data_IF_637370042235
#
_entry.id   IF_637370042235
#
_cell.length_a   1.000
_cell.length_b   1.000
_cell.length_c   1.000
_cell.angle_alpha   90.00
_cell.angle_beta   90.00
_cell.angle_gamma   90.00
#
_symmetry.space_group_name_H-M   'P 1'
#
loop_
_entity.id
_entity.type
_entity.pdbx_description
1 polymer ?
#
# COMPACT_ATOMS: atom_id res chain seq x y z
N UNK A 1 25.55 -26.03 -10.60
CA UNK A 1 25.15 -24.37 -9.91
C UNK A 1 25.08 -24.39 -8.71
N UNK A 2 26.71 -23.92 -8.22
CA UNK A 2 27.25 -23.92 -6.65
C UNK A 2 25.98 -22.74 -6.09
N UNK A 3 25.83 -23.05 -4.76
CA UNK A 3 25.54 -22.24 -3.99
C UNK A 3 25.72 -20.64 -3.78
N UNK A 4 25.18 -19.60 -3.65
CA UNK A 4 25.58 -18.60 -3.10
C UNK A 4 26.18 -18.12 -1.80
N UNK A 5 27.16 -18.76 -0.97
CA UNK A 5 27.11 -18.00 0.05
C UNK A 5 27.16 -16.62 0.33
N UNK A 6 26.63 -15.78 1.57
CA UNK A 6 26.64 -14.32 1.60
C UNK A 6 27.07 -14.35 2.98
N UNK A 7 28.58 -14.22 2.97
CA UNK A 7 29.21 -13.66 4.39
C UNK A 7 29.02 -11.90 4.42
N UNK A 8 28.77 -11.49 5.61
CA UNK A 8 28.67 -10.22 5.84
C UNK A 8 29.73 -9.70 6.41
N UNK A 9 30.43 -8.76 6.39
CA UNK A 9 31.79 -8.27 7.05
C UNK A 9 31.27 -7.18 8.24
N UNK A 10 32.61 -7.99 9.27
CA UNK A 10 32.33 -6.96 10.14
C UNK A 10 33.09 -5.27 10.16
N UNK A 11 32.31 -4.66 10.54
CA UNK A 11 32.99 -3.21 10.48
C UNK A 11 32.87 -3.10 12.14
N UNK A 12 34.41 -2.30 12.08
CA UNK A 12 34.83 -2.01 13.77
C UNK A 12 34.40 -0.81 13.82
N UNK A 13 33.75 0.13 14.68
CA UNK A 13 34.05 1.49 14.97
C UNK A 13 34.23 1.99 16.17
N UNK A 14 35.23 2.48 16.29
CA UNK A 14 36.07 3.21 17.63
C UNK A 14 35.52 3.84 18.36
N UNK A 15 35.49 3.70 19.63
CA UNK A 15 34.91 4.91 20.30
C UNK A 15 36.42 5.20 21.43
N UNK A 16 37.18 5.61 21.41
CA UNK A 16 38.58 5.88 22.12
C UNK A 16 38.14 7.05 22.50
N UNK A 17 38.41 7.14 24.35
CA UNK A 17 38.03 8.55 25.18
C UNK A 17 38.72 8.01 26.43
N UNK A 18 39.94 8.57 27.24
CA UNK A 18 40.22 8.28 28.72
C UNK A 18 40.05 9.54 29.20
N UNK A 19 39.99 9.40 30.08
CA UNK A 19 40.84 9.89 31.57
C UNK A 19 40.38 9.63 32.78
N UNK A 20 41.24 8.63 33.90
CA UNK A 20 41.71 8.75 35.18
C UNK A 20 41.02 9.62 36.29
N UNK A 21 41.06 8.69 37.11
CA UNK A 21 41.40 9.49 38.81
C UNK A 21 41.04 9.91 39.99
N UNK A 22 40.66 9.65 40.64
CA UNK A 22 40.60 10.51 42.31
C UNK A 22 40.42 9.32 43.58
N UNK A 23 41.07 8.66 43.77
CA UNK A 23 41.47 8.75 45.38
C UNK A 23 40.72 8.31 46.13
N UNK A 24 40.57 7.64 47.06
CA UNK A 24 39.65 7.54 48.44
C UNK A 24 40.00 8.60 49.27
N UNK A 25 38.85 8.34 50.17
CA UNK A 25 38.55 9.84 51.33
C UNK A 25 39.72 9.74 52.43
N UNK A 26 39.20 11.04 52.48
CA UNK A 26 40.15 11.19 54.37
C UNK A 26 39.44 12.80 54.44
N UNK A 27 38.15 12.95 55.53
CA UNK A 27 37.28 14.04 56.10
C UNK A 27 37.84 15.30 56.58
N UNK A 28 37.28 15.75 55.94
CA UNK A 28 37.21 17.56 56.21
C UNK A 28 35.47 18.02 56.67
N UNK A 29 35.51 18.62 57.69
CA UNK A 29 33.68 19.06 57.98
C UNK A 29 33.97 20.50 57.20
N UNK A 30 32.81 20.68 56.58
CA UNK A 30 31.91 22.19 56.10
C UNK A 30 30.79 22.60 56.00
N UNK A 31 30.42 22.74 56.57
CA UNK A 31 28.77 23.02 56.49
C UNK A 31 28.43 24.93 55.84
N UNK A 32 27.14 24.91 55.24
CA UNK A 32 26.66 26.21 54.60
C UNK A 32 26.99 26.58 53.53
N UNK A 33 26.33 26.82 52.55
CA UNK A 33 24.94 27.91 52.38
C UNK A 33 24.59 27.59 51.60
N UNK A 34 22.93 26.85 51.21
CA UNK A 34 21.71 27.14 49.82
C UNK A 34 22.28 27.90 49.16
N UNK A 35 22.30 26.89 47.83
CA UNK A 35 22.59 27.95 46.63
C UNK A 35 21.76 27.67 45.99
N UNK A 36 20.50 28.33 44.94
CA UNK A 36 19.47 28.25 44.52
C UNK A 36 19.59 27.01 43.20
N UNK A 37 18.84 25.86 43.16
CA UNK A 37 19.27 25.21 42.00
C UNK A 37 18.12 25.95 41.17
N UNK A 38 19.19 25.90 39.65
CA UNK A 38 19.45 26.01 38.27
C UNK A 38 17.89 24.88 38.16
N UNK A 39 16.54 25.41 37.91
CA UNK A 39 15.69 24.33 37.25
C UNK A 39 16.67 25.07 35.53
N UNK A 40 16.92 23.11 35.34
CA UNK A 40 17.29 23.04 33.70
C UNK A 40 15.83 23.45 33.00
N UNK A 41 16.27 24.27 32.20
CA UNK A 41 15.12 24.62 31.07
C UNK A 41 14.66 23.00 30.48
N UNK A 42 13.65 21.96 30.18
CA UNK A 42 13.43 21.32 29.74
C UNK A 42 12.95 21.88 28.09
N UNK A 43 13.71 21.87 27.14
CA UNK A 43 13.96 22.18 25.62
C UNK A 43 13.35 20.88 25.19
N UNK A 44 12.35 19.98 25.26
CA UNK A 44 11.85 18.78 24.73
C UNK A 44 10.73 19.33 23.64
N UNK A 45 10.16 20.13 22.93
CA UNK A 45 9.00 20.63 22.37
C UNK A 45 9.17 20.44 20.80
N UNK A 46 10.47 19.70 20.17
CA UNK A 46 10.43 19.73 18.75
C UNK A 46 10.45 18.37 17.67
N UNK A 47 9.60 17.18 18.37
CA UNK A 47 9.24 16.03 18.42
C UNK A 47 7.88 15.75 17.81
N UNK A 48 7.23 16.84 18.20
CA UNK A 48 5.69 16.61 17.53
C UNK A 48 5.05 16.99 16.26
N UNK A 49 5.81 18.15 15.92
CA UNK A 49 5.46 18.65 14.10
C UNK A 49 5.97 17.37 13.45
N UNK A 50 6.78 16.42 13.40
CA UNK A 50 7.28 15.58 12.55
C UNK A 50 6.11 14.48 12.29
N UNK A 51 5.86 14.22 13.53
CA UNK A 51 4.37 12.90 13.41
C UNK A 51 3.44 13.57 12.65
N UNK A 52 2.98 14.69 12.60
CA UNK A 52 1.67 15.00 12.08
C UNK A 52 2.05 14.93 10.53
N UNK A 53 3.35 15.20 9.58
CA UNK A 53 3.80 14.97 8.46
C UNK A 53 3.73 13.56 7.95
N UNK A 54 3.96 12.31 9.20
CA UNK A 54 3.95 11.42 8.75
C UNK A 54 2.73 10.45 8.77
N UNK A 55 1.46 11.51 10.02
CA UNK A 55 0.01 10.63 9.69
C UNK A 55 -0.66 11.59 8.81
N UNK A 56 -0.02 12.73 7.93
CA UNK A 56 -0.83 13.38 7.30
C UNK A 56 -0.61 12.23 5.43
N UNK A 57 0.61 11.39 5.72
CA UNK A 57 0.84 10.71 4.76
C UNK A 57 0.69 9.44 5.04
N UNK A 58 -0.20 9.31 5.80
CA UNK A 58 -0.97 7.55 6.21
C UNK A 58 -2.51 7.68 5.72
N UNK A 59 -2.93 9.20 5.65
CA UNK A 59 -4.14 8.92 4.46
C UNK A 59 -4.03 9.26 3.15
N UNK A 60 -3.07 8.38 2.51
CA UNK A 60 -3.32 7.73 1.08
C UNK A 60 -4.66 7.17 1.05
N UNK A 61 -5.73 8.00 1.30
CA UNK A 61 -6.77 8.05 1.10
C UNK A 61 -7.38 6.98 0.38
N UNK A 62 -7.83 6.21 -0.18
CA UNK A 62 -8.55 5.07 -0.78
C UNK A 62 -9.67 6.37 -1.98
N UNK A 63 -9.04 6.67 -3.07
CA UNK A 63 -9.44 7.45 -3.47
C UNK A 63 -11.22 6.98 -3.84
N UNK A 64 -12.24 7.74 -3.07
CA UNK A 64 -13.32 7.66 -3.13
C UNK A 64 -14.14 7.61 -4.83
N UNK A 65 -13.94 8.75 -5.54
CA UNK A 65 -14.11 8.63 -7.16
C UNK A 65 -13.72 7.52 -7.73
N UNK A 66 -12.50 6.53 -7.50
CA UNK A 66 -11.96 5.58 -8.34
C UNK A 66 -12.82 4.21 -7.72
N UNK A 67 -13.09 4.14 -6.26
CA UNK A 67 -14.15 3.25 -5.91
C UNK A 67 -15.60 3.39 -6.39
N UNK A 68 -16.04 4.50 -6.54
CA UNK A 68 -17.49 4.86 -7.30
C UNK A 68 -17.06 4.44 -8.36
N UNK A 69 -16.13 4.57 -9.56
CA UNK A 69 -16.24 4.48 -10.43
C UNK A 69 -15.95 2.89 -11.16
N UNK A 70 -15.11 2.33 -10.49
CA UNK A 70 -14.58 1.19 -10.63
C UNK A 70 -16.46 0.38 -10.42
N UNK A 71 -16.84 0.29 -9.43
CA UNK A 71 -18.06 -0.15 -9.02
C UNK A 71 -19.51 0.19 -10.21
N UNK A 72 -19.23 1.16 -10.53
CA UNK A 72 -20.11 1.12 -11.61
C UNK A 72 -19.87 1.09 -13.56
N UNK A 73 -18.05 0.45 -13.05
CA UNK A 73 -17.77 -0.37 -14.41
C UNK A 73 -18.09 -1.83 -13.91
N UNK A 74 -18.34 -2.20 -12.54
CA UNK A 74 -18.56 -3.79 -12.70
C UNK A 74 -19.90 -4.51 -12.77
N UNK A 75 -20.49 -2.85 -12.49
CA UNK A 75 -22.27 -3.30 -13.00
C UNK A 75 -22.59 -3.28 -14.14
N UNK A 76 -22.15 -2.30 -14.85
CA UNK A 76 -22.07 -2.60 -16.84
C UNK A 76 -21.08 -3.68 -17.22
N UNK A 77 -20.26 -4.13 -16.44
CA UNK A 77 -19.78 -5.64 -16.75
C UNK A 77 -21.12 -6.50 -16.85
N UNK A 78 -21.60 -6.76 -15.51
CA UNK A 78 -22.20 -7.35 -15.06
C UNK A 78 -23.96 -7.35 -16.41
N UNK A 79 -24.29 -6.15 -16.57
CA UNK A 79 -25.33 -6.01 -17.38
C UNK A 79 -25.09 -6.29 -18.47
N UNK A 80 -23.97 -5.94 -18.99
CA UNK A 80 -23.25 -6.24 -20.99
C UNK A 80 -22.77 -8.00 -20.85
N UNK A 81 -22.29 -8.47 -19.52
CA UNK A 81 -22.47 -10.30 -19.81
C UNK A 81 -23.81 -10.58 -19.56
N UNK A 82 -25.17 -10.17 -19.10
CA UNK A 82 -26.40 -10.77 -19.03
C UNK A 82 -26.95 -10.47 -20.63
N UNK A 83 -26.70 -9.18 -21.37
CA UNK A 83 -27.30 -8.89 -22.50
C UNK A 83 -26.53 -10.06 -23.62
N UNK A 84 -25.46 -10.41 -23.29
CA UNK A 84 -24.52 -11.81 -23.65
C UNK A 84 -25.31 -12.68 -24.07
N UNK A 85 -25.38 -13.18 -22.91
CA UNK A 85 -26.37 -14.34 -22.11
C UNK A 85 -27.54 -14.38 -23.27
N UNK A 86 -28.57 -13.33 -23.01
CA UNK A 86 -29.90 -13.07 -23.70
C UNK A 86 -29.77 -12.59 -25.32
N UNK A 87 -28.46 -12.02 -25.59
CA UNK A 87 -27.99 -12.39 -27.23
C UNK A 87 -27.92 -13.72 -28.26
N UNK A 88 -27.01 -14.45 -27.39
CA UNK A 88 -26.52 -15.39 -27.37
C UNK A 88 -27.66 -16.53 -27.55
N UNK A 89 -28.78 -16.36 -26.49
CA UNK A 89 -30.01 -17.20 -26.33
C UNK A 89 -31.02 -16.83 -27.60
N UNK A 90 -31.08 -16.08 -28.29
CA UNK A 90 -31.70 -15.35 -29.67
C UNK A 90 -31.11 -15.63 -31.01
N UNK A 91 -29.84 -15.96 -30.93
CA UNK A 91 -28.89 -16.39 -32.11
C UNK A 91 -28.22 -14.88 -32.78
N UNK A 92 -28.01 -13.84 -31.76
CA UNK A 92 -28.24 -12.52 -32.09
C UNK A 92 -26.64 -12.27 -32.59
N UNK A 93 -26.28 -11.69 -33.42
CA UNK A 93 -24.63 -11.36 -33.50
C UNK A 93 -24.70 -10.28 -32.50
N UNK A 94 -22.77 -10.81 -31.63
CA UNK A 94 -22.36 -10.24 -30.96
C UNK A 94 -21.30 -9.02 -31.16
N UNK A 95 -21.30 -8.23 -32.14
CA UNK A 95 -19.77 -7.76 -32.63
C UNK A 95 -19.84 -6.07 -31.79
N UNK A 96 -21.24 -5.11 -31.69
CA UNK A 96 -20.96 -4.94 -30.84
C UNK A 96 -20.55 -4.85 -29.10
N UNK A 97 -21.37 -6.15 -28.99
CA UNK A 97 -21.14 -6.46 -27.76
C UNK A 97 -19.80 -6.86 -27.05
N UNK A 98 -19.03 -7.14 -27.78
CA UNK A 98 -17.75 -8.29 -28.00
C UNK A 98 -17.07 -7.08 -27.72
N UNK A 99 -17.10 -5.93 -28.51
CA UNK A 99 -16.32 -4.46 -28.41
C UNK A 99 -16.50 -3.83 -26.66
N UNK A 100 -17.90 -3.74 -26.49
CA UNK A 100 -18.60 -3.32 -25.11
C UNK A 100 -17.40 -3.93 -24.08
N UNK A 101 -17.73 -4.88 -23.97
CA UNK A 101 -16.97 -6.28 -23.10
C UNK A 101 -15.44 -6.19 -22.83
N UNK A 102 -14.55 -5.81 -24.01
CA UNK A 102 -13.08 -5.74 -23.79
C UNK A 102 -13.39 -3.97 -23.53
N UNK A 103 -13.93 -3.04 -23.87
CA UNK A 103 -14.02 -2.14 -23.51
C UNK A 103 -13.98 -1.86 -21.67
N UNK A 104 -14.89 -2.46 -21.27
CA UNK A 104 -15.36 -2.34 -20.07
C UNK A 104 -14.24 -3.66 -19.13
N UNK A 105 -13.49 -4.37 -19.49
CA UNK A 105 -12.09 -5.01 -19.13
C UNK A 105 -11.16 -4.13 -19.19
N UNK A 106 -10.98 -3.49 -20.40
CA UNK A 106 -9.41 -2.21 -20.12
C UNK A 106 -9.28 -1.18 -19.28
N UNK A 107 -10.88 -1.07 -18.93
CA UNK A 107 -11.13 0.02 -17.77
C UNK A 107 -11.22 -0.65 -16.19
N UNK A 108 -10.28 -1.51 -16.10
CA UNK A 108 -10.23 -2.36 -14.50
C UNK A 108 -9.13 -1.51 -13.85
N UNK A 109 -9.32 -1.12 -12.76
CA UNK A 109 -8.17 -0.88 -12.20
C UNK A 109 -8.43 -1.34 -10.35
N UNK A 110 -6.80 -0.94 -9.63
CA UNK A 110 -7.48 -1.67 -8.53
C UNK A 110 -7.98 -0.11 -7.57
N UNK A 111 -8.74 -1.02 -6.50
CA UNK A 111 -9.60 0.22 -5.85
C UNK A 111 -9.26 0.62 -4.52
N UNK A 112 -8.19 -0.44 -3.77
CA UNK A 112 -8.04 -0.99 -2.34
C UNK A 112 -8.43 -1.36 -1.87
N UNK A 113 -9.40 -1.58 -1.84
CA UNK A 113 -10.65 -2.73 -1.19
C UNK A 113 -10.49 -4.04 -1.22
N UNK A 114 -10.06 -4.33 -0.62
CA UNK A 114 -9.44 -6.31 -0.98
C UNK A 114 -10.66 -7.43 -1.53
N UNK A 115 -11.62 -6.89 -0.66
CA UNK A 115 -13.48 -6.99 -1.40
C UNK A 115 -14.03 -7.04 -2.51
N UNK A 116 -13.79 -5.35 -2.63
CA UNK A 116 -14.20 -4.92 -3.63
C UNK A 116 -13.36 -5.44 -4.87
N UNK A 117 -11.73 -5.25 -5.18
CA UNK A 117 -11.00 -5.78 -5.75
C UNK A 117 -10.96 -7.26 -6.33
N UNK A 118 -11.04 -8.07 -5.48
CA UNK A 118 -11.56 -9.62 -5.55
C UNK A 118 -13.12 -9.98 -6.49
N UNK A 119 -14.03 -8.82 -5.96
CA UNK A 119 -15.24 -9.33 -6.97
C UNK A 119 -15.18 -8.44 -8.12
N UNK A 120 -14.40 -7.86 -8.78
CA UNK A 120 -14.21 -7.36 -10.04
C UNK A 120 -12.94 -7.98 -10.80
N UNK A 121 -12.14 -8.49 -9.86
CA UNK A 121 -11.34 -9.58 -10.66
C UNK A 121 -11.86 -10.42 -10.99
N UNK A 122 -12.90 -11.31 -10.38
CA UNK A 122 -13.60 -12.89 -10.82
C UNK A 122 -14.40 -11.98 -12.36
N UNK A 123 -15.30 -10.96 -11.66
CA UNK A 123 -15.84 -10.20 -13.10
C UNK A 123 -14.89 -10.28 -14.32
N UNK A 124 -13.91 -9.46 -14.02
CA UNK A 124 -12.83 -9.26 -15.65
C UNK A 124 -12.43 -10.46 -15.58
N UNK A 125 -11.76 -12.07 -14.97
CA UNK A 125 -11.94 -12.98 -15.96
C UNK A 125 -13.12 -13.67 -16.33
N UNK A 126 -14.42 -13.36 -15.80
CA UNK A 126 -15.36 -13.68 -16.65
C UNK A 126 -15.54 -13.39 -18.38
N UNK A 127 -15.38 -11.90 -18.12
CA UNK A 127 -15.37 -11.03 -19.40
C UNK A 127 -14.36 -11.64 -20.36
N UNK A 128 -12.87 -12.12 -19.93
CA UNK A 128 -12.13 -12.51 -20.34
C UNK A 128 -12.30 -13.82 -21.22
N UNK A 129 -13.17 -14.75 -20.47
CA UNK A 129 -13.88 -16.34 -21.37
C UNK A 129 -13.99 -16.04 -21.79
N UNK A 130 -15.32 -15.18 -21.58
CA UNK A 130 -16.99 -14.77 -22.63
C UNK A 130 -16.23 -13.90 -24.21
N UNK A 131 -15.24 -13.09 -23.79
CA UNK A 131 -14.46 -12.97 -25.36
C UNK A 131 -13.53 -13.68 -26.11
N UNK A 132 -13.06 -14.34 -25.55
CA UNK A 132 -12.60 -16.17 -25.84
C UNK A 132 -13.40 -17.11 -26.29
N UNK A 133 -14.56 -17.25 -26.37
CA UNK A 133 -15.58 -18.25 -26.27
C UNK A 133 -15.72 -17.14 -27.60
N UNK A 134 -16.55 -15.96 -27.68
CA UNK A 134 -16.85 -15.06 -28.80
C UNK A 134 -15.91 -15.70 -30.18
N UNK A 135 -14.78 -15.21 -29.76
CA UNK A 135 -13.23 -15.43 -31.10
C UNK A 135 -13.46 -16.62 -31.27
N UNK A 136 -13.69 -17.94 -30.73
CA UNK A 136 -13.77 -19.16 -30.94
C UNK A 136 -15.18 -19.69 -31.77
N UNK A 137 -15.80 -18.72 -31.26
CA UNK A 137 -17.55 -19.07 -32.20
C UNK A 137 -17.79 -18.46 -33.52
N UNK A 138 -16.33 -17.33 -33.73
CA UNK A 138 -16.67 -16.74 -35.12
C UNK A 138 -15.11 -17.12 -35.98
N UNK A 139 -14.59 -18.02 -35.42
CA UNK A 139 -13.53 -18.83 -35.96
C UNK A 139 -12.48 -17.74 -36.21
N UNK A 140 -12.05 -16.99 -35.34
CA UNK A 140 -11.24 -15.90 -35.39
C UNK A 140 -9.89 -16.41 -34.27
N UNK A 141 -10.16 -17.49 -34.24
CA UNK A 141 -8.59 -17.87 -33.23
C UNK A 141 -7.76 -18.48 -33.74
#
# INVERSE_FOLDING_TARGET
MPGMKIENARGVGSAGGAKKSGQTAAPGFAPATDAPQRTAAATSAQSVAGLDTILALQAETLDPDRRRRQVRRGTAALDALEDLQRGLATGRAPGRLKAELERLRRGGEMTGEAGLDSALLEIDTRLAVELAKLEMSLGVA
#
